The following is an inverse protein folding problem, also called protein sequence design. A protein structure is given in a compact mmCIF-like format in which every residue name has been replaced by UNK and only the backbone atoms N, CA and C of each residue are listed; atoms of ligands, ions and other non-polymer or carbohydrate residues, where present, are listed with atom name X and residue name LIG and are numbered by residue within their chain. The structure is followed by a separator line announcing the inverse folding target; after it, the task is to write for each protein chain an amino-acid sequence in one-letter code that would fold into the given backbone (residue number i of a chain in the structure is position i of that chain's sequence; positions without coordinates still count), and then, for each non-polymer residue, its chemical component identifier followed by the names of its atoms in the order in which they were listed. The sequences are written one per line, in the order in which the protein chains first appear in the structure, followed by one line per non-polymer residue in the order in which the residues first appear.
data_IF_102743595817
#
_entry.id   IF_102743595817
#
_cell.length_a   1.000
_cell.length_b   1.000
_cell.length_c   1.000
_cell.angle_alpha   90.00
_cell.angle_beta   90.00
_cell.angle_gamma   90.00
#
_symmetry.space_group_name_H-M   'P 1'
#
loop_
_entity.id
_entity.type
_entity.pdbx_description
1 polymer ?
#
# COMPACT_ATOMS: atom_id res chain seq x y z
N UNK A 1 -4.93 -2.50 5.53
CA UNK A 1 -4.73 -1.72 4.25
C UNK A 1 -3.89 -1.95 3.51
N UNK A 2 -2.15 -2.62 4.05
CA UNK A 2 -0.95 -2.54 2.60
C UNK A 2 -1.31 -3.84 2.16
N UNK A 3 -2.12 -4.80 2.65
CA UNK A 3 -2.37 -6.23 2.27
C UNK A 3 -2.97 -6.44 1.08
N UNK A 4 -4.06 -5.30 0.58
CA UNK A 4 -5.16 -5.22 -0.26
C UNK A 4 -4.21 -4.04 -1.37
N UNK A 5 -3.06 -3.83 -0.96
CA UNK A 5 -2.81 -2.72 -1.68
C UNK A 5 -2.70 -2.38 -3.31
N UNK A 6 -2.06 -3.83 -3.36
CA UNK A 6 -2.20 -4.30 -4.79
C UNK A 6 -3.39 -4.32 -5.50
N UNK A 7 -4.45 -4.45 -4.88
CA UNK A 7 -5.55 -4.62 -5.24
C UNK A 7 -6.29 -2.94 -5.86
N UNK A 8 -5.44 -1.99 -5.23
CA UNK A 8 -6.03 -0.39 -5.19
C UNK A 8 -5.40 0.09 -6.75
N UNK A 9 -5.98 0.60 -7.14
CA UNK A 9 -5.35 1.76 -8.30
C UNK A 9 -4.83 3.01 -7.72
N UNK A 10 -3.93 2.60 -6.98
CA UNK A 10 -2.99 3.62 -6.00
C UNK A 10 -1.28 3.59 -6.89
N UNK A 11 -0.83 4.58 -7.14
CA UNK A 11 0.24 4.22 -7.45
C UNK A 11 1.65 3.53 -6.26
N UNK A 12 1.09 3.76 -5.38
CA UNK A 12 2.14 3.10 -4.29
C UNK A 12 2.56 1.60 -4.46
N UNK A 13 1.88 0.63 -5.12
CA UNK A 13 1.96 -0.83 -5.58
C UNK A 13 3.21 -0.58 -6.26
N UNK A 14 3.62 0.60 -7.27
CA UNK A 14 4.24 0.37 -8.66
C UNK A 14 5.57 1.14 -8.00
N UNK A 15 5.22 1.54 -7.09
CA UNK A 15 6.31 2.49 -6.43
C UNK A 15 7.28 1.54 -5.68
N UNK A 16 6.59 0.72 -4.67
CA UNK A 16 7.10 -0.06 -4.09
C UNK A 16 7.72 -1.20 -5.20
N UNK A 17 7.47 -1.24 -6.05
CA UNK A 17 8.32 -2.79 -7.30
C UNK A 17 9.46 -2.11 -7.21
N UNK A 18 9.05 -0.67 -8.06
CA UNK A 18 10.39 -0.12 -8.56
C UNK A 18 11.50 -0.28 -7.66
N UNK A 19 10.95 0.57 -6.43
CA UNK A 19 12.34 0.66 -5.18
C UNK A 19 12.70 -0.50 -4.69
N UNK A 20 11.67 -1.20 -4.40
CA UNK A 20 12.53 -2.83 -3.66
C UNK A 20 13.23 -3.23 -5.02
N UNK A 21 12.96 -3.07 -6.45
CA UNK A 21 13.93 -4.05 -7.27
C UNK A 21 15.10 -3.28 -7.36
N UNK A 22 15.24 -1.81 -7.42
CA UNK A 22 16.26 -1.15 -7.37
C UNK A 22 17.16 -1.52 -6.31
N UNK A 23 16.78 -1.53 -4.80
CA UNK A 23 17.86 -1.92 -4.09
C UNK A 23 17.89 -3.65 -3.87
N UNK A 24 17.38 -4.48 -4.45
CA UNK A 24 17.15 -5.91 -4.91
C UNK A 24 18.55 -6.12 -5.80
N UNK A 25 18.37 -5.51 -6.43
CA UNK A 25 18.88 -5.84 -8.01
C UNK A 25 20.76 -4.95 -7.76
N UNK A 26 20.51 -4.14 -7.07
CA UNK A 26 22.12 -3.54 -6.53
C UNK A 26 22.65 -4.47 -5.46
N UNK A 27 22.04 -5.71 -4.91
CA UNK A 27 22.76 -5.54 -3.93
C UNK A 27 23.01 -7.06 -4.72
N UNK A 28 22.35 -7.58 -5.19
CA UNK A 28 22.62 -9.26 -5.98
C UNK A 28 23.63 -8.91 -7.07
N UNK A 29 23.80 -7.60 -7.70
CA UNK A 29 24.66 -7.51 -8.70
C UNK A 29 25.78 -7.06 -7.34
N UNK A 30 25.90 -6.54 -6.64
CA UNK A 30 27.15 -6.00 -6.07
C UNK A 30 27.74 -7.43 -5.21
N UNK A 31 27.18 -8.28 -4.56
CA UNK A 31 27.35 -9.62 -4.19
C UNK A 31 27.47 -10.58 -5.00
N UNK A 32 26.80 -10.96 -5.69
CA UNK A 32 26.62 -12.01 -7.13
C UNK A 32 28.06 -11.33 -8.22
N UNK A 33 28.81 -10.07 -7.83
CA UNK A 33 30.25 -9.86 -8.18
C UNK A 33 29.59 -9.46 -10.45
N UNK A 34 28.54 -9.00 -10.68
CA UNK A 34 28.48 -8.48 -11.55
C UNK A 34 29.67 -7.42 -12.32
N UNK A 35 29.13 -6.74 -13.77
CA UNK A 35 30.13 -5.66 -13.86
C UNK A 35 29.51 -4.48 -13.45
N UNK A 36 30.28 -3.63 -12.54
CA UNK A 36 30.12 -2.75 -11.66
C UNK A 36 28.63 -1.42 -12.31
N UNK A 37 28.78 -1.29 -13.79
CA UNK A 37 28.47 -0.80 -14.78
C UNK A 37 26.59 -1.26 -14.84
N UNK A 38 26.52 -2.97 -14.97
CA UNK A 38 24.99 -3.06 -15.20
C UNK A 38 24.54 -3.15 -13.13
N UNK A 39 25.37 -3.66 -12.52
CA UNK A 39 24.70 -3.04 -11.54
C UNK A 39 24.34 -1.93 -11.05
N UNK A 40 25.00 -0.91 -11.12
CA UNK A 40 24.68 0.79 -10.96
C UNK A 40 23.30 1.37 -11.78
N UNK A 41 23.41 0.66 -13.17
CA UNK A 41 22.56 0.83 -14.00
C UNK A 41 21.30 0.29 -13.86
N UNK A 42 20.97 -0.79 -13.79
CA UNK A 42 19.70 -1.93 -13.30
C UNK A 42 19.21 -1.35 -12.45
N UNK A 43 20.09 -0.95 -11.16
CA UNK A 43 19.49 -0.29 -10.17
C UNK A 43 19.05 1.13 -10.34
N UNK A 44 19.62 1.90 -10.66
CA UNK A 44 19.63 3.73 -11.43
C UNK A 44 18.30 3.85 -12.16
N UNK A 45 18.17 2.81 -13.45
CA UNK A 45 17.04 3.06 -14.02
C UNK A 45 15.58 2.52 -12.93
N UNK A 46 15.53 1.84 -12.32
CA UNK A 46 14.65 1.56 -11.20
C UNK A 46 14.61 2.49 -10.16
N UNK A 47 15.57 3.03 -10.07
CA UNK A 47 15.11 4.42 -8.95
C UNK A 47 14.67 5.39 -9.89
N UNK A 48 14.91 5.37 -11.22
CA UNK A 48 14.38 7.04 -11.80
C UNK A 48 13.00 6.30 -11.82
N UNK A 49 12.47 5.44 -12.35
CA UNK A 49 11.12 4.85 -12.37
C UNK A 49 10.12 4.68 -10.70
N UNK A 50 10.86 4.89 -9.74
CA UNK A 50 10.40 4.62 -8.63
C UNK A 50 9.69 6.23 -8.46
N UNK A 51 11.21 7.26 -8.94
CA UNK A 51 10.79 8.71 -8.41
C UNK A 51 9.45 9.33 -9.48
N UNK A 52 9.48 9.08 -10.42
CA UNK A 52 8.45 9.10 -10.76
C UNK A 52 7.00 8.67 -10.74
N UNK A 53 6.99 7.84 -10.41
CA UNK A 53 5.72 7.34 -9.65
C UNK A 53 4.87 7.75 -8.83
N UNK A 54 6.11 8.26 -7.48
CA UNK A 54 5.45 9.28 -6.02
C UNK A 54 5.64 10.76 -6.35
N UNK A 55 6.88 11.26 -7.04
CA UNK A 55 7.80 12.38 -7.20
C UNK A 55 8.26 12.39 -6.13
N UNK A 56 9.33 13.45 -5.66
CA UNK A 56 10.05 13.88 -4.59
C UNK A 56 11.22 13.30 -4.48
N UNK A 57 12.37 13.62 -3.92
CA UNK A 57 13.26 12.82 -3.76
C UNK A 57 13.56 11.92 -3.24
N UNK A 58 11.92 10.74 -2.23
CA UNK A 58 12.53 9.62 -1.30
C UNK A 58 12.77 8.46 -2.09
N UNK A 59 12.75 8.30 -3.14
CA UNK A 59 13.37 7.24 -3.97
C UNK A 59 14.51 6.65 -4.23
N UNK A 60 15.23 7.98 -4.15
CA UNK A 60 16.85 8.43 -4.40
C UNK A 60 17.31 8.56 -2.93
N UNK A 61 16.67 8.83 -2.29
CA UNK A 61 16.93 9.40 -0.57
C UNK A 61 17.54 7.73 -0.43
N UNK A 62 16.73 6.55 0.25
CA UNK A 62 16.36 5.20 0.10
C UNK A 62 17.08 4.56 -0.56
N UNK A 63 17.21 4.81 -1.35
CA UNK A 63 18.81 4.30 -2.07
C UNK A 63 19.43 4.49 -1.81
N UNK A 64 20.57 5.44 -1.83
CA UNK A 64 21.78 6.20 -1.97
C UNK A 64 21.94 6.04 -0.34
N UNK A 65 21.47 6.41 0.66
CA UNK A 65 21.27 6.20 1.88
C UNK A 65 21.73 4.27 2.65
N UNK A 66 20.80 3.45 1.86
CA UNK A 66 20.91 2.10 1.73
C UNK A 66 21.97 1.69 1.26
N UNK A 67 22.74 2.15 0.01
CA UNK A 67 24.01 1.51 -0.35
C UNK A 67 24.76 2.31 0.15
N UNK A 68 25.50 3.45 0.54
CA UNK A 68 26.02 4.04 1.65
C UNK A 68 26.32 3.58 2.92
N UNK A 69 25.31 3.52 3.71
CA UNK A 69 25.53 2.60 5.06
C UNK A 69 25.49 1.13 5.00
N UNK A 70 25.72 0.42 3.70
CA UNK A 70 25.94 -0.55 3.74
C UNK A 70 26.97 -1.20 3.10
N UNK A 71 28.08 0.44 2.31
CA UNK A 71 29.14 0.19 1.66
C UNK A 71 30.56 0.41 2.73
N UNK A 72 29.80 1.13 3.73
CA UNK A 72 30.49 2.05 4.94
C UNK A 72 30.67 0.77 5.97
N UNK A 73 29.60 -0.33 6.50
CA UNK A 73 29.31 -2.06 6.81
C UNK A 73 30.40 -2.31 6.78
N UNK A 74 30.59 -2.77 4.83
CA UNK A 74 30.88 -4.00 4.24
C UNK A 74 32.83 -2.97 4.07
N UNK A 75 32.97 -2.12 4.28
CA UNK A 75 34.29 -1.56 4.32
C UNK A 75 34.51 -1.22 2.63
N UNK A 76 33.60 -1.01 1.94
CA UNK A 76 33.85 -1.10 0.59
C UNK A 76 33.38 0.35 -0.23
N UNK A 77 34.07 1.57 0.59
CA UNK A 77 33.37 2.91 0.32
C UNK A 77 33.77 3.52 -1.34
N UNK A 78 35.22 2.94 -1.20
CA UNK A 78 35.43 2.73 -2.94
C UNK A 78 34.80 2.80 -4.10
N UNK A 79 33.52 1.89 -3.79
CA UNK A 79 33.21 1.46 -5.04
C UNK A 79 31.43 2.51 -5.14
N UNK A 80 31.49 3.03 -4.24
CA UNK A 80 30.80 4.88 -4.78
C UNK A 80 31.56 5.53 -5.89
N UNK A 81 33.02 5.97 -5.52
CA UNK A 81 33.74 6.41 -6.00
C UNK A 81 34.05 5.85 -7.61
N UNK A 82 33.21 5.35 -7.95
CA UNK A 82 33.68 4.18 -9.59
C UNK A 82 33.39 5.15 -10.82
N UNK A 83 33.17 5.32 -12.04
CA UNK A 83 32.38 5.64 -13.14
C UNK A 83 31.91 4.99 -13.28
N UNK A 84 31.11 3.86 -13.15
CA UNK A 84 30.44 2.90 -13.23
C UNK A 84 28.86 3.68 -11.81
N UNK A 85 29.16 4.26 -11.29
CA UNK A 85 28.15 5.11 -10.04
C UNK A 85 27.65 6.59 -11.06
N UNK A 86 28.60 6.84 -11.30
CA UNK A 86 28.36 7.99 -12.55
C UNK A 86 27.55 7.57 -13.50
N UNK A 87 27.74 6.42 -14.12
CA UNK A 87 27.40 6.34 -15.53
C UNK A 87 25.72 5.54 -15.12
N UNK A 88 25.33 5.15 -14.10
CA UNK A 88 24.02 4.81 -13.21
C UNK A 88 22.95 5.78 -12.75
N UNK A 89 24.13 6.98 -12.11
CA UNK A 89 22.94 8.17 -11.64
C UNK A 89 22.91 8.86 -13.27
N UNK A 90 23.61 9.16 -13.64
CA UNK A 90 23.13 9.52 -15.65
C UNK A 90 21.76 8.86 -16.19
N UNK A 91 21.46 7.26 -16.03
CA UNK A 91 20.68 6.75 -16.37
C UNK A 91 19.63 7.58 -15.48
N UNK A 92 19.59 7.43 -14.18
CA UNK A 92 18.28 7.58 -13.19
C UNK A 92 17.86 9.11 -13.89
N UNK A 93 19.39 9.87 -13.89
CA UNK A 93 18.62 11.57 -14.46
C UNK A 93 18.43 11.54 -15.92
N UNK A 94 18.31 10.50 -16.86
CA UNK A 94 17.79 10.44 -17.96
C UNK A 94 16.17 9.73 -17.65
N UNK A 95 16.57 8.84 -17.21
CA UNK A 95 14.38 8.45 -16.87
C UNK A 95 14.19 9.82 -16.31
N UNK A 96 14.12 10.53 -15.16
CA UNK A 96 13.35 11.62 -14.94
C UNK A 96 13.35 12.44 -15.78
N UNK A 97 14.23 13.14 -16.05
CA UNK A 97 14.53 14.41 -17.30
C UNK A 97 13.57 13.54 -18.56
N UNK A 98 12.90 12.78 -19.32
CA UNK A 98 12.24 12.16 -19.95
C UNK A 98 10.95 12.95 -19.74
N UNK A 99 10.44 12.46 -18.55
CA UNK A 99 9.38 13.14 -18.39
C UNK A 99 9.22 14.75 -17.59
N UNK A 100 10.25 14.44 -16.95
CA UNK A 100 10.65 16.29 -16.00
C UNK A 100 10.48 17.67 -17.38
N UNK A 101 11.40 17.38 -18.19
CA UNK A 101 12.21 18.32 -19.16
C UNK A 101 10.80 18.59 -20.27
N UNK A 102 9.67 17.87 -20.81
CA UNK A 102 8.27 18.37 -21.42
C UNK A 102 7.57 18.75 -20.60
N UNK A 103 7.54 18.21 -18.99
CA UNK A 103 6.88 19.17 -17.94
C UNK A 103 7.12 20.47 -17.72
N UNK A 104 8.30 20.81 -17.56
CA UNK A 104 8.78 22.26 -17.11
C UNK A 104 8.54 23.64 -18.69
N UNK A 105 8.84 22.27 -19.57
CA UNK A 105 8.52 23.40 -21.04
C UNK A 105 6.96 23.88 -20.97
N UNK A 106 5.98 22.85 -20.67
CA UNK A 106 4.81 23.58 -20.51
C UNK A 106 4.19 24.28 -19.15
N UNK A 107 4.87 24.00 -18.28
CA UNK A 107 4.36 24.58 -16.50
C UNK A 107 5.11 25.26 -16.36
N UNK A 108 6.28 25.34 -16.80
CA UNK A 108 7.47 25.94 -15.66
C UNK A 108 7.87 25.72 -14.63
N UNK A 109 9.44 25.99 -14.13
CA UNK A 109 10.19 25.92 -13.39
C UNK A 109 9.35 25.77 -11.93
N UNK A 110 8.54 26.54 -11.78
CA UNK A 110 8.18 27.25 -10.60
C UNK A 110 7.16 26.06 -10.27
N UNK A 111 6.20 25.59 -10.77
CA UNK A 111 5.03 24.66 -10.84
C UNK A 111 5.81 23.03 -10.76
N UNK A 112 6.96 23.15 -11.45
CA UNK A 112 7.81 21.57 -10.87
C UNK A 112 8.80 21.56 -9.79
N UNK A 113 9.45 22.71 -9.37
CA UNK A 113 9.74 23.09 -8.17
C UNK A 113 8.37 22.37 -7.13
N UNK A 114 7.55 23.11 -7.33
CA UNK A 114 6.22 22.76 -5.94
C UNK A 114 5.75 21.19 -6.24
N UNK A 115 5.86 20.81 -7.23
CA UNK A 115 4.95 19.32 -7.36
C UNK A 115 6.54 18.46 -6.54
N UNK A 116 7.41 18.63 -6.38
CA UNK A 116 9.14 17.81 -5.86
C UNK A 116 8.98 18.23 -4.32
N UNK A 117 8.72 19.29 -3.89
CA UNK A 117 8.82 20.02 -2.63
C UNK A 117 7.66 20.24 -1.60
N UNK A 118 6.36 20.45 -2.42
CA UNK A 118 5.19 21.14 -1.28
C UNK A 118 4.56 19.85 -1.04
N UNK A 119 4.88 18.73 -0.97
CA UNK A 119 4.40 17.11 -0.77
C UNK A 119 4.96 17.16 1.00
N UNK A 120 5.63 17.31 1.39
CA UNK A 120 6.80 17.27 2.01
C UNK A 120 6.59 18.01 3.48
N UNK A 121 6.03 19.17 3.04
CA UNK A 121 6.41 20.71 4.24
C UNK A 121 4.84 20.56 5.14
N UNK A 122 3.86 20.36 4.35
CA UNK A 122 2.50 20.37 4.87
C UNK A 122 2.40 19.62 5.73
N UNK A 123 2.75 18.72 5.82
CA UNK A 123 3.02 17.74 7.34
C UNK A 123 3.09 17.94 8.88
N UNK A 124 4.25 19.09 8.52
CA UNK A 124 4.53 19.30 10.03
C UNK A 124 4.18 20.37 10.65
N UNK A 125 2.86 20.98 10.20
CA UNK A 125 1.93 21.87 10.93
C UNK A 125 1.36 21.57 11.73
N UNK A 126 0.97 20.28 11.99
CA UNK A 126 -0.17 19.92 13.15
C UNK A 126 0.53 18.71 13.80
N UNK A 127 1.69 19.41 14.67
CA UNK A 127 2.17 18.72 16.07
C UNK A 127 1.72 18.53 17.41
N UNK A 128 0.89 17.00 17.81
CA UNK A 128 0.64 17.21 18.59
C UNK A 128 1.02 16.22 19.59
N UNK A 129 2.08 16.50 20.60
CA UNK A 129 2.23 15.62 21.42
C UNK A 129 2.03 14.07 21.83
N UNK A 130 0.75 14.29 22.26
CA UNK A 130 0.16 13.24 22.50
C UNK A 130 -0.14 11.95 20.97
N UNK A 131 -0.33 12.46 19.98
CA UNK A 131 -0.59 11.57 18.62
C UNK A 131 0.93 11.55 18.64
N UNK A 132 1.93 12.34 18.52
CA UNK A 132 3.06 11.87 18.53
C UNK A 132 4.03 10.41 19.16
N UNK A 133 3.63 10.84 20.42
CA UNK A 133 3.99 9.55 21.71
C UNK A 133 2.94 8.64 21.07
N UNK A 134 1.69 8.32 20.93
CA UNK A 134 0.75 7.00 20.38
C UNK A 134 1.46 6.63 18.87
N UNK A 135 1.74 7.34 17.99
CA UNK A 135 2.58 7.05 16.79
C UNK A 135 3.49 5.70 17.30
N UNK A 136 4.55 7.08 17.89
CA UNK A 136 5.97 6.45 18.67
C UNK A 136 5.81 5.14 18.67
N UNK A 137 5.16 4.43 19.83
CA UNK A 137 4.51 3.57 20.15
C UNK A 137 3.82 1.77 19.65
N UNK A 138 2.76 3.09 18.60
CA UNK A 138 1.86 2.10 17.89
C UNK A 138 2.53 1.69 16.57
N UNK A 139 3.47 2.34 16.00
CA UNK A 139 3.70 2.22 14.22
C UNK A 139 4.77 0.74 14.28
N UNK A 140 5.38 0.72 14.79
CA UNK A 140 6.17 -0.30 15.00
C UNK A 140 5.26 -2.17 15.01
N UNK A 141 3.87 -1.89 15.62
CA UNK A 141 3.31 -3.21 16.03
C UNK A 141 2.11 -3.05 15.07
N UNK A 142 1.87 -1.62 14.26
CA UNK A 142 1.48 -1.49 13.00
C UNK A 142 1.88 -2.62 11.68
N UNK A 143 3.09 -1.95 11.73
CA UNK A 143 4.15 -2.44 10.63
C UNK A 143 4.22 -4.28 10.60
N UNK A 144 4.58 -4.59 11.90
CA UNK A 144 3.97 -6.64 12.43
C UNK A 144 3.23 -6.73 12.36
N UNK A 145 2.04 -5.86 12.50
CA UNK A 145 0.60 -6.39 12.40
C UNK A 145 0.49 -6.81 10.86
N UNK A 146 0.71 -5.82 9.59
CA UNK A 146 0.80 -5.55 8.58
C UNK A 146 1.08 -7.00 7.76
N UNK A 147 2.00 -7.35 8.23
CA UNK A 147 3.10 -9.03 7.92
C UNK A 147 2.76 -10.09 8.91
N UNK A 148 2.12 -10.57 9.19
CA UNK A 148 1.36 -11.13 10.17
C UNK A 148 0.49 -12.38 9.06
N UNK A 149 0.81 -13.65 9.18
CA UNK A 149 0.94 -13.86 10.40
C UNK A 149 2.66 -14.28 10.45
N UNK A 150 3.76 -14.03 9.35
CA UNK A 150 4.95 -13.67 9.17
C UNK A 150 5.77 -13.29 10.21
N UNK A 151 5.11 -11.97 10.40
CA UNK A 151 6.27 -11.14 11.84
C UNK A 151 6.55 -12.07 12.86
N UNK A 152 5.57 -13.09 13.14
CA UNK A 152 6.26 -13.54 14.04
C UNK A 152 7.41 -14.65 13.94
N UNK A 153 7.86 -14.91 12.33
CA UNK A 153 9.06 -15.97 12.87
C UNK A 153 10.49 -14.90 12.76
N UNK A 154 10.13 -13.42 13.04
CA UNK A 154 11.30 -12.47 13.00
C UNK A 154 11.57 -12.89 15.00
N UNK A 155 10.57 -12.92 15.40
CA UNK A 155 11.62 -13.60 16.76
C UNK A 155 12.51 -14.80 16.93
N UNK A 156 12.69 -15.50 15.68
CA UNK A 156 13.59 -16.54 15.49
C UNK A 156 15.38 -15.80 15.49
N UNK A 157 15.12 -14.58 15.43
CA UNK A 157 16.73 -13.85 15.49
C UNK A 157 16.66 -13.24 16.69
N UNK A 158 15.96 -13.54 17.99
CA UNK A 158 16.32 -13.50 19.47
C UNK A 158 17.07 -14.83 20.00
N UNK A 159 16.88 -15.92 19.48
CA UNK A 159 17.89 -17.00 19.56
C UNK A 159 18.95 -17.18 18.97
N UNK A 160 20.07 -17.12 19.92
CA UNK A 160 21.30 -16.67 19.73
C UNK A 160 21.82 -18.49 18.67
N UNK A 161 21.52 -19.51 19.15
CA UNK A 161 21.56 -20.61 18.56
C UNK A 161 21.08 -20.56 16.94
N UNK A 162 20.09 -19.87 16.69
CA UNK A 162 19.52 -19.30 15.32
C UNK A 162 20.11 -18.22 14.37
N UNK A 163 20.81 -17.73 14.97
CA UNK A 163 21.89 -16.53 14.78
C UNK A 163 23.01 -16.95 13.84
N UNK A 164 23.62 -18.16 14.66
CA UNK A 164 25.14 -18.25 14.15
C UNK A 164 24.70 -19.50 12.73
N UNK A 165 23.47 -19.97 12.62
CA UNK A 165 23.14 -20.56 11.07
C UNK A 165 22.23 -19.44 9.74
N UNK A 166 23.07 -18.23 10.23
CA UNK A 166 22.28 -17.45 9.37
C UNK A 166 24.01 -16.88 9.01
N UNK A 167 24.56 -17.51 8.81
CA UNK A 167 25.86 -17.07 8.54
C UNK A 167 25.69 -16.32 6.76
N UNK A 168 25.47 -18.00 6.51
CA UNK A 168 25.59 -17.34 5.13
C UNK A 168 24.56 -16.53 3.77
N UNK A 169 23.67 -15.77 5.13
CA UNK A 169 22.76 -14.96 4.34
C UNK A 169 22.78 -13.76 5.06
N UNK A 170 24.20 -13.55 5.71
CA UNK A 170 24.58 -12.33 6.93
C UNK A 170 24.17 -11.23 5.80
N UNK A 171 25.03 -11.29 4.38
CA UNK A 171 25.09 -9.62 4.07
C UNK A 171 24.11 -9.70 3.59
N UNK A 172 22.89 -9.96 2.85
CA UNK A 172 21.99 -9.90 2.11
C UNK A 172 21.12 -9.47 3.34
N UNK A 173 21.04 -10.17 4.44
CA UNK A 173 19.98 -9.41 5.74
C UNK A 173 20.38 -8.21 6.54
N UNK A 174 22.16 -8.37 6.40
CA UNK A 174 22.53 -6.70 6.56
C UNK A 174 22.19 -5.63 5.94
N UNK A 175 22.40 -5.70 4.56
CA UNK A 175 21.70 -4.88 3.52
C UNK A 175 20.47 -4.37 3.89
N UNK A 176 19.11 -5.48 3.92
CA UNK A 176 18.00 -5.17 4.36
C UNK A 176 17.84 -4.76 5.90
N UNK A 177 18.30 -5.17 6.70
CA UNK A 177 18.48 -4.27 8.13
C UNK A 177 18.78 -2.90 7.86
N UNK A 178 20.07 -2.45 7.32
CA UNK A 178 20.13 -1.59 7.19
C UNK A 178 19.18 -0.39 6.05
N UNK A 179 18.99 -0.83 4.93
CA UNK A 179 17.94 -0.37 4.17
C UNK A 179 16.32 -0.07 4.74
N UNK A 180 16.20 -1.04 5.57
CA UNK A 180 14.86 -1.02 6.64
C UNK A 180 14.78 0.01 7.80
N UNK A 181 15.92 -0.25 8.46
CA UNK A 181 16.18 0.53 9.34
C UNK A 181 16.29 2.27 9.23
N UNK A 182 17.19 2.65 8.29
CA UNK A 182 16.89 3.98 7.81
C UNK A 182 15.62 4.39 6.99
N UNK A 183 15.08 3.56 6.30
CA UNK A 183 13.70 4.03 5.76
C UNK A 183 12.27 4.15 6.94
N UNK A 184 12.90 2.83 8.13
CA UNK A 184 11.84 3.00 9.03
C UNK A 184 12.26 4.27 9.66
N UNK A 185 13.04 4.79 10.37
CA UNK A 185 13.13 6.31 10.80
C UNK A 185 12.53 7.10 10.37
N UNK A 186 12.83 7.24 8.65
CA UNK A 186 12.17 8.05 8.21
C UNK A 186 10.92 8.69 8.42
N UNK A 187 10.15 7.46 8.50
CA UNK A 187 8.55 7.22 8.43
C UNK A 187 7.96 7.20 10.12
N UNK A 188 8.86 6.98 10.89
CA UNK A 188 8.51 6.44 12.46
C UNK A 188 8.92 7.92 13.12
N UNK A 189 9.94 8.40 12.99
CA UNK A 189 9.20 10.02 13.38
C UNK A 189 8.73 10.74 13.07
N UNK A 190 8.53 11.36 12.08
CA UNK A 190 7.87 12.07 11.79
C UNK A 190 5.80 11.63 12.13
N UNK A 191 5.13 12.85 12.75
CA UNK A 191 3.77 12.54 13.37
C UNK A 191 2.97 12.25 11.87
N UNK A 192 1.90 11.39 11.43
CA UNK A 192 1.30 11.13 10.65
C UNK A 192 2.28 10.17 9.77
N UNK A 193 2.89 9.72 10.05
CA UNK A 193 3.36 8.36 9.01
C UNK A 193 2.65 7.54 9.06
N UNK A 194 1.72 7.18 7.94
CA UNK A 194 1.36 6.01 7.59
C UNK A 194 2.11 4.25 7.14
N UNK A 195 1.53 3.47 7.54
CA UNK A 195 2.32 2.10 7.40
C UNK A 195 2.80 2.07 5.98
N UNK A 196 1.81 2.77 5.20
CA UNK A 196 1.85 2.30 3.58
C UNK A 196 3.28 3.00 3.08
N UNK A 197 4.08 4.22 3.93
CA UNK A 197 5.11 4.99 3.67
C UNK A 197 6.18 3.73 3.51
N UNK A 198 6.40 2.76 4.71
CA UNK A 198 7.03 1.58 4.90
C UNK A 198 6.68 0.61 3.99
N UNK A 199 5.80 0.27 3.09
CA UNK A 199 5.64 -0.71 2.49
C UNK A 199 6.58 -1.00 1.31
N UNK A 200 7.32 -0.04 0.69
CA UNK A 200 8.06 0.01 0.07
C UNK A 200 9.55 -1.03 0.36
N UNK A 201 9.37 -1.08 1.82
CA UNK A 201 10.54 -2.00 2.00
C UNK A 201 9.89 -3.36 2.70
N UNK A 202 8.78 -3.37 2.20
CA UNK A 202 8.27 -5.17 2.93
C UNK A 202 9.03 -6.18 1.76
N UNK A 203 9.91 -5.95 0.63
CA UNK A 203 10.02 -6.92 0.05
C UNK A 203 11.20 -7.32 0.33
N UNK A 204 12.05 -6.15 1.39
CA UNK A 204 13.13 -6.62 1.57
C UNK A 204 13.12 -7.02 3.36
N UNK A 205 11.90 -6.74 4.00
CA UNK A 205 11.07 -7.66 5.31
C UNK A 205 11.23 -9.03 4.76
N UNK A 206 10.67 -9.20 3.58
CA UNK A 206 10.22 -10.72 3.46
C UNK A 206 11.55 -11.48 3.34
N UNK A 207 12.83 -10.95 2.83
CA UNK A 207 14.15 -11.52 2.95
C UNK A 207 14.41 -12.36 4.59
N UNK A 208 13.91 -11.73 5.03
CA UNK A 208 14.49 -12.11 7.02
C UNK A 208 13.38 -13.34 7.13
N UNK A 209 11.97 -13.01 7.15
CA UNK A 209 11.14 -14.48 6.66
C UNK A 209 11.52 -15.28 5.61
N UNK A 210 11.88 -15.26 4.69
CA UNK A 210 12.45 -16.26 4.26
C UNK A 210 13.55 -16.92 4.68
N UNK A 211 14.73 -16.31 4.95
CA UNK A 211 15.95 -16.65 5.67
C UNK A 211 15.60 -17.90 6.77
N UNK A 212 14.53 -17.20 8.00
CA UNK A 212 13.74 -17.72 8.64
C UNK A 212 13.15 -19.14 8.28
N UNK A 213 12.85 -19.07 7.39
CA UNK A 213 11.95 -20.40 6.67
C UNK A 213 12.96 -21.29 6.00
N UNK A 214 14.17 -20.62 5.45
CA UNK A 214 15.32 -22.05 5.06
C UNK A 214 15.99 -22.31 6.14
N UNK A 215 16.37 -21.69 7.22
CA UNK A 215 17.27 -22.46 8.16
C UNK A 215 16.39 -23.12 8.67
N UNK A 216 14.78 -22.81 8.78
CA UNK A 216 14.08 -23.34 9.37
C UNK A 216 13.67 -25.09 8.49
N UNK A 217 13.76 -24.78 7.37
CA UNK A 217 13.87 -26.18 5.90
C UNK A 217 14.61 -27.17 6.73
N UNK A 218 16.13 -26.62 6.53
CA UNK A 218 17.42 -27.41 6.29
C UNK A 218 17.56 -27.91 7.78
N UNK A 219 17.23 -27.01 8.86
CA UNK A 219 17.45 -27.54 10.39
C UNK A 219 16.26 -27.61 11.44
N UNK A 220 15.24 -28.45 10.78
CA UNK A 220 14.64 -29.08 11.81
C UNK A 220 15.51 -30.48 12.52
N UNK A 221 16.46 -30.28 13.01
CA UNK A 221 17.10 -31.23 13.65
C UNK A 221 16.68 -30.77 15.50
N UNK A 222 16.67 -31.39 15.92
CA UNK A 222 15.89 -31.83 17.63
C UNK A 222 15.63 -30.60 18.62
N UNK A 223 16.82 -29.92 18.77
CA UNK A 223 16.83 -28.20 19.14
C UNK A 223 15.87 -27.02 18.69
N UNK A 224 15.18 -27.05 17.45
CA UNK A 224 14.51 -26.30 16.57
C UNK A 224 13.16 -26.84 16.57
N UNK A 225 12.97 -27.83 16.54
CA UNK A 225 11.66 -28.84 15.63
C UNK A 225 10.74 -28.18 17.12
N UNK A 226 11.19 -28.05 18.22
CA UNK A 226 9.70 -27.61 19.03
C UNK A 226 9.18 -26.25 18.86
N UNK A 227 9.86 -25.49 18.91
CA UNK A 227 9.58 -23.71 18.02
C UNK A 227 9.21 -23.80 17.06
N UNK A 228 9.43 -24.49 15.89
CA UNK A 228 8.36 -24.56 14.56
C UNK A 228 7.24 -25.10 14.88
N UNK A 229 7.24 -26.31 15.17
CA UNK A 229 5.77 -27.17 15.75
C UNK A 229 5.01 -26.01 15.93
N UNK A 230 5.41 -25.56 17.47
CA UNK A 230 4.51 -24.24 18.53
C UNK A 230 3.96 -23.70 17.69
N UNK A 231 4.72 -22.55 16.54
CA UNK A 231 4.49 -21.62 15.84
C UNK A 231 3.44 -22.18 14.50
N UNK A 232 3.71 -23.11 13.99
CA UNK A 232 2.86 -23.92 12.86
C UNK A 232 1.65 -24.36 13.65
N UNK A 233 1.18 -24.84 14.97
CA UNK A 233 0.41 -25.15 15.54
C UNK A 233 -0.55 -23.97 15.98
N UNK A 234 0.00 -22.69 16.34
CA UNK A 234 -0.51 -21.74 16.26
C UNK A 234 -1.18 -20.90 15.11
N UNK A 235 -0.61 -21.03 14.57
CA UNK A 235 -0.91 -20.42 13.04
C UNK A 235 -2.47 -21.20 12.45
N UNK A 236 -2.03 -22.58 12.46
CA UNK A 236 -2.90 -23.38 11.65
C UNK A 236 -4.11 -23.14 12.77
N UNK A 237 -4.34 -23.23 14.26
CA UNK A 237 -5.40 -22.66 15.39
C UNK A 237 -6.08 -21.40 14.93
N UNK A 238 -5.42 -20.26 14.68
CA UNK A 238 -5.32 -19.26 14.21
C UNK A 238 -6.22 -19.75 12.88
N UNK A 239 -6.06 -20.54 11.80
CA UNK A 239 -6.87 -20.68 10.87
C UNK A 239 -8.37 -21.10 11.07
N UNK A 240 -8.32 -22.37 12.00
CA UNK A 240 -9.33 -22.52 12.13
C UNK A 240 -10.35 -21.77 13.35
N UNK A 241 -9.40 -21.14 14.20
CA UNK A 241 -10.22 -19.63 14.99
C UNK A 241 -11.06 -19.12 13.72
N UNK A 242 -10.65 -18.39 12.51
CA UNK A 242 -10.76 -17.51 11.79
C UNK A 242 -12.16 -18.19 11.14
N UNK A 243 -11.97 -19.26 10.63
CA UNK A 243 -12.81 -20.18 10.01
C UNK A 243 -14.08 -20.38 11.00
N UNK A 244 -14.27 -20.84 12.06
CA UNK A 244 -15.16 -20.98 13.17
C UNK A 244 -15.72 -19.48 13.17
N UNK A 245 -15.25 -18.52 13.63
CA UNK A 245 -15.62 -17.22 13.46
C UNK A 245 -16.68 -16.36 12.27
N UNK A 246 -16.06 -17.03 10.98
CA UNK A 246 -16.93 -16.76 9.34
C UNK A 246 -17.90 -17.17 9.86
N UNK A 247 -17.76 -19.01 10.02
CA UNK A 247 -19.20 -19.64 9.60
C UNK A 247 -20.09 -19.32 11.07
N UNK A 248 -19.80 -18.15 12.17
CA UNK A 248 -20.58 -18.29 13.26
C UNK A 248 -21.40 -16.63 12.55
N UNK A 249 -20.50 -15.65 11.77
CA UNK A 249 -21.30 -14.71 11.42
C UNK A 249 -22.56 -14.47 11.10
N UNK A 250 -23.35 -15.44 10.32
CA UNK A 250 -24.90 -15.59 9.70
C UNK A 250 -25.57 -15.43 10.89
N UNK A 251 -25.10 -15.70 11.97
CA UNK A 251 -25.89 -16.02 13.09
C UNK A 251 -26.02 -14.75 14.39
N UNK A 252 -27.84 -14.19 14.31
CA UNK A 252 -27.87 -13.26 14.74
C UNK A 252 -27.87 -13.27 16.28
N UNK A 253 -26.62 -12.92 16.51
CA UNK A 253 -26.50 -13.43 18.10
C UNK A 253 -26.94 -11.69 18.82
N UNK A 254 -27.86 -11.82 19.50
CA UNK A 254 -28.59 -10.31 19.94
C UNK A 254 -27.70 -9.47 20.72
N UNK A 255 -26.59 -9.38 20.72
CA UNK A 255 -25.48 -8.53 21.35
C UNK A 255 -24.20 -7.50 20.32
N UNK A 256 -24.59 -9.04 18.91
CA UNK A 256 -22.66 -8.36 18.15
C UNK A 256 -24.12 -8.35 16.49
N UNK A 257 -23.99 -7.51 16.02
CA UNK A 257 -24.10 -6.84 14.71
C UNK A 257 -23.18 -7.11 14.01
N UNK A 258 -22.99 -8.06 13.67
CA UNK A 258 -21.56 -8.24 12.97
C UNK A 258 -22.21 -8.17 10.88
N UNK A 259 -23.51 -7.55 11.09
CA UNK A 259 -24.18 -7.50 9.29
C UNK A 259 -23.06 -6.90 8.68
N UNK A 260 -21.80 -6.15 9.49
CA UNK A 260 -20.67 -5.37 8.50
C UNK A 260 -20.03 -6.74 7.77
N UNK A 261 -19.74 -7.47 7.96
CA UNK A 261 -18.71 -8.79 7.66
C UNK A 261 -19.74 -10.18 7.24
N UNK A 262 -20.89 -9.99 7.11
CA UNK A 262 -21.74 -11.03 6.60
C UNK A 262 -21.56 -11.39 5.34
N UNK A 263 -21.00 -12.15 4.75
CA UNK A 263 -21.24 -12.72 3.79
C UNK A 263 -22.58 -13.38 2.77
N UNK A 264 -23.19 -13.59 1.86
CA UNK A 264 -23.99 -14.62 1.10
C UNK A 264 -23.87 -15.94 1.40
N UNK A 265 -24.46 -17.10 2.09
CA UNK A 265 -24.24 -18.08 2.67
C UNK A 265 -23.14 -18.91 1.67
N UNK A 266 -23.27 -19.31 0.58
CA UNK A 266 -22.40 -20.16 -0.40
C UNK A 266 -20.63 -19.02 -0.14
N UNK A 267 -21.05 -18.08 -0.21
CA UNK A 267 -19.37 -17.55 -0.14
C UNK A 267 -18.83 -17.60 1.20
N UNK A 268 -19.23 -17.71 2.23
CA UNK A 268 -19.45 -17.67 3.75
C UNK A 268 -19.10 -19.57 4.13
N UNK A 269 -19.64 -20.43 3.54
CA UNK A 269 -19.12 -21.63 3.85
C UNK A 269 -17.89 -22.06 3.07
N UNK A 270 -18.20 -21.30 1.49
CA UNK A 270 -16.61 -21.87 0.89
C UNK A 270 -15.55 -20.92 1.53
N UNK A 271 -15.44 -19.85 2.40
CA UNK A 271 -14.33 -19.56 3.01
C UNK A 271 -14.06 -19.56 4.00
N UNK A 272 -15.36 -20.10 5.17
CA UNK A 272 -14.91 -21.06 6.55
C UNK A 272 -14.34 -22.44 6.45
N UNK A 273 -15.02 -23.07 5.22
CA UNK A 273 -14.25 -24.82 4.98
C UNK A 273 -12.84 -24.77 4.68
N UNK A 274 -12.57 -23.62 3.46
CA UNK A 274 -11.40 -23.58 2.99
C UNK A 274 -10.22 -23.34 4.00
N UNK A 275 -10.33 -21.81 4.48
CA UNK A 275 -9.32 -21.94 6.03
C UNK A 275 -9.31 -23.28 7.01
N UNK A 276 -10.53 -23.85 7.26
CA UNK A 276 -10.77 -25.07 8.42
C UNK A 276 -9.56 -26.01 7.66
N UNK A 277 -9.87 -26.50 6.83
CA UNK A 277 -9.36 -27.58 5.70
C UNK A 277 -7.56 -27.46 6.04
N UNK A 278 -6.96 -25.83 5.47
CA UNK A 278 -6.07 -25.09 5.55
C UNK A 278 -5.56 -25.62 7.15
N UNK A 279 -6.07 -24.90 8.14
CA UNK A 279 -6.06 -25.22 9.07
C UNK A 279 -5.50 -27.05 9.62
N UNK A 280 -7.06 -27.72 9.55
CA UNK A 280 -6.62 -28.90 9.93
C UNK A 280 -5.37 -29.82 8.66
N UNK A 281 -5.06 -29.61 7.94
CA UNK A 281 -4.06 -29.79 7.25
C UNK A 281 -2.78 -29.60 7.68
N UNK A 282 -2.51 -28.56 7.70
CA UNK A 282 -1.37 -27.84 8.86
C UNK A 282 -1.00 -28.76 9.96
N UNK A 283 -2.25 -28.76 10.77
CA UNK A 283 -2.32 -29.08 11.93
C UNK A 283 -1.50 -30.81 12.13
N UNK A 284 -1.94 -31.59 10.41
CA UNK A 284 -1.64 -33.18 10.66
C UNK A 284 -0.25 -32.71 9.81
N UNK A 285 0.34 -32.19 9.33
CA UNK A 285 1.63 -31.57 8.93
C UNK A 285 2.56 -30.68 9.14
N UNK A 286 2.48 -30.46 10.70
CA UNK A 286 3.61 -29.85 11.36
C UNK A 286 4.96 -30.03 11.22
N UNK A 287 5.38 -31.16 10.98
CA UNK A 287 6.81 -30.98 10.55
C UNK A 287 7.13 -30.64 9.14
N UNK A 288 5.90 -30.65 8.02
CA UNK A 288 6.46 -29.83 6.59
C UNK A 288 6.65 -28.38 6.77
N UNK A 289 7.50 -27.99 7.38
CA UNK A 289 7.96 -26.42 6.77
C UNK A 289 7.48 -25.58 5.66
N UNK A 290 7.73 -26.26 4.72
CA UNK A 290 7.74 -25.82 3.05
C UNK A 290 5.92 -25.77 3.17
N UNK A 291 5.45 -26.64 3.23
CA UNK A 291 3.89 -27.08 2.98
C UNK A 291 3.54 -26.08 3.97
N UNK A 292 3.69 -25.71 5.09
CA UNK A 292 2.76 -24.52 6.24
C UNK A 292 3.08 -23.46 5.32
N UNK A 293 4.55 -23.39 4.91
CA UNK A 293 4.78 -22.27 4.48
C UNK A 293 3.14 -21.79 3.08
N UNK A 294 3.37 -22.57 2.46
CA UNK A 294 2.47 -22.40 1.45
C UNK A 294 0.67 -22.37 1.74
N UNK A 295 0.99 -23.18 2.66
CA UNK A 295 -0.84 -22.73 3.68
C UNK A 295 -0.67 -21.87 3.58
N UNK A 296 0.22 -21.00 4.73
CA UNK A 296 -0.52 -19.96 4.84
C UNK A 296 -0.37 -18.62 4.03
N UNK A 297 0.29 -18.72 2.89
CA UNK A 297 0.57 -17.61 1.59
C UNK A 297 -1.04 -18.65 0.91
N UNK A 298 -1.47 -19.16 0.65
CA UNK A 298 -2.77 -19.49 0.70
C UNK A 298 -3.95 -18.90 1.44
N UNK A 299 -3.98 -19.11 2.39
CA UNK A 299 -4.81 -18.65 3.84
C UNK A 299 -4.88 -17.36 3.56
N UNK A 300 -4.00 -16.19 3.17
CA UNK A 300 -3.50 -15.06 2.97
C UNK A 300 -4.57 -14.71 2.13
N UNK A 301 -4.48 -15.37 0.67
CA UNK A 301 -4.88 -14.93 -0.73
C UNK A 301 -6.11 -15.42 0.12
N UNK A 302 -7.45 -16.54 0.51
CA UNK A 302 -8.51 -16.66 0.56
C UNK A 302 -9.18 -15.68 1.48
N UNK A 303 -8.43 -15.32 2.46
CA UNK A 303 -8.88 -13.80 3.44
C UNK A 303 -8.61 -12.44 3.01
N UNK A 304 -7.50 -12.63 2.30
CA UNK A 304 -7.88 -11.25 2.15
C UNK A 304 -7.78 -10.39 0.56
N UNK A 305 -7.68 -11.41 -0.03
CA UNK A 305 -7.95 -10.92 -1.55
C UNK A 305 -9.74 -12.07 -1.82
N UNK A 306 -10.00 -13.10 -1.11
CA UNK A 306 -11.16 -13.18 -1.37
C UNK A 306 -11.74 -12.51 -0.44
N UNK A 307 -12.00 -13.24 0.97
CA UNK A 307 -13.25 -12.56 1.81
C UNK A 307 -13.51 -11.09 2.31
N UNK A 308 -12.40 -10.60 2.26
CA UNK A 308 -12.45 -9.39 2.86
C UNK A 308 -12.77 -8.12 1.53
N UNK A 309 -12.18 -8.80 0.34
CA UNK A 309 -12.96 -8.04 -0.90
C UNK A 309 -14.28 -7.90 -1.37
N UNK A 310 -14.87 -9.29 -1.10
CA UNK A 310 -16.30 -9.84 -1.26
C UNK A 310 -16.83 -9.16 -0.35
N UNK A 311 -16.67 -8.91 1.05
CA UNK A 311 -17.63 -8.01 1.74
C UNK A 311 -17.44 -6.45 1.64
N UNK A 312 -16.25 -6.17 0.93
CA UNK A 312 -16.28 -4.90 0.95
C UNK A 312 -16.78 -4.23 -1.18
N UNK A 313 -16.78 -5.49 -1.66
CA UNK A 313 -17.59 -5.41 -2.99
C UNK A 313 -19.21 -5.51 -2.75
N UNK A 314 -20.06 -6.58 -1.66
CA UNK A 314 -21.21 -6.34 -1.24
C UNK A 314 -21.83 -5.49 -0.52
N UNK A 315 -20.75 -4.34 0.57
CA UNK A 315 -20.99 -2.86 0.91
C UNK A 315 -20.97 -2.21 -0.25
N UNK A 316 -20.48 -2.35 -0.91
CA UNK A 316 -20.06 -0.70 -1.92
C UNK A 316 -21.58 -1.04 -2.66
N UNK A 317 -21.83 0.47 -2.54
CA UNK A 317 -23.24 1.06 -3.44
C UNK A 317 -23.36 0.45 -5.13
N UNK A 318 -24.36 0.73 -5.58
CA UNK A 318 -25.16 0.21 -7.21
C UNK A 318 -24.23 1.24 -7.81
N UNK A 319 -22.85 1.70 -7.76
CA UNK A 319 -22.72 2.87 -8.57
C UNK A 319 -22.66 2.90 -9.97
N UNK A 320 -22.76 2.02 -10.79
CA UNK A 320 -23.54 1.87 -11.90
C UNK A 320 -25.02 1.83 -12.52
N UNK A 321 -25.55 1.43 -11.73
CA UNK A 321 -27.25 1.73 -11.85
C UNK A 321 -27.31 2.82 -11.34
N UNK A 322 -26.67 3.68 -10.17
CA UNK A 322 -27.07 5.21 -9.91
C UNK A 322 -26.42 5.86 -10.76
N UNK A 323 -25.17 5.83 -11.45
CA UNK A 323 -24.54 7.06 -12.51
C UNK A 323 -25.44 6.61 -14.08
N UNK A 324 -26.20 5.45 -14.45
CA UNK A 324 -27.09 5.21 -15.72
C UNK A 324 -28.27 6.14 -15.45
N UNK A 325 -28.67 5.82 -13.84
CA UNK A 325 -29.91 6.79 -13.76
C UNK A 325 -29.42 8.12 -13.85
N UNK A 326 -28.58 8.84 -13.41
CA UNK A 326 -28.03 10.07 -13.17
C UNK A 326 -28.04 10.65 -15.15
N UNK A 327 -27.41 9.62 -15.76
CA UNK A 327 -27.07 9.90 -17.45
C UNK A 327 -28.44 9.73 -17.93
N UNK A 328 -29.47 9.03 -17.22
CA UNK A 328 -31.06 9.08 -18.32
C UNK A 328 -31.72 10.68 -18.19
N UNK A 329 -31.36 11.11 -16.54
CA UNK A 329 -31.84 12.48 -16.75
C UNK A 329 -31.28 13.78 -17.38
N UNK A 330 -30.11 13.56 -17.82
CA UNK A 330 -29.50 14.49 -18.33
C UNK A 330 -29.48 14.22 -20.02
N UNK A 331 -29.70 15.73 -20.77
CA UNK A 331 -29.19 15.35 -22.04
C UNK A 331 -27.64 14.74 -22.69
N UNK A 332 -28.32 14.03 -24.01
CA UNK A 332 -26.86 13.52 -24.26
C UNK A 332 -25.66 13.87 -24.52
N UNK A 333 -25.76 15.15 -24.62
CA UNK A 333 -24.55 16.14 -24.72
C UNK A 333 -24.74 17.22 -24.32
N UNK A 334 -24.86 17.12 -22.66
CA UNK A 334 -24.57 17.99 -22.04
C UNK A 334 -23.53 18.14 -21.58
N UNK A 335 -22.79 19.38 -21.80
CA UNK A 335 -21.87 20.31 -20.93
C UNK A 335 -21.65 20.23 -19.54
N UNK A 336 -21.69 19.68 -18.46
CA UNK A 336 -21.48 18.95 -17.06
C UNK A 336 -20.35 20.06 -16.75
N UNK A 337 -20.83 21.15 -15.81
CA UNK A 337 -19.48 21.28 -15.04
C UNK A 337 -19.62 21.33 -13.39
N UNK A 338 -18.49 21.36 -13.18
CA UNK A 338 -18.09 21.16 -11.21
C UNK A 338 -18.55 22.63 -10.61
N UNK A 339 -19.11 23.07 -9.41
CA UNK A 339 -18.73 23.94 -8.71
C UNK A 339 -17.81 23.66 -8.03
N UNK A 340 -16.51 24.24 -7.85
CA UNK A 340 -15.38 23.83 -7.06
C UNK A 340 -15.03 22.45 -7.44
N UNK A 341 -14.06 22.02 -6.77
CA UNK A 341 -13.65 20.36 -7.04
C UNK A 341 -14.77 19.72 -6.55
N UNK A 342 -14.74 18.70 -7.11
CA UNK A 342 -16.25 17.64 -7.29
C UNK A 342 -15.26 15.92 -6.85
N UNK A 343 -15.96 15.16 -6.43
CA UNK A 343 -15.75 13.79 -5.89
C UNK A 343 -15.07 13.51 -7.42
N UNK A 344 -14.23 12.59 -6.73
CA UNK A 344 -13.23 11.68 -8.15
C UNK A 344 -13.99 10.37 -9.07
N UNK A 345 -14.96 9.61 -7.57
CA UNK A 345 -15.35 8.90 -7.72
C UNK A 345 -16.59 9.12 -9.21
N UNK A 346 -17.55 10.22 -8.81
CA UNK A 346 -18.50 10.73 -9.91
C UNK A 346 -17.84 11.01 -11.07
N UNK A 347 -16.64 11.80 -10.91
CA UNK A 347 -16.00 11.72 -12.67
C UNK A 347 -15.93 10.54 -13.02
N UNK A 348 -15.37 10.05 -12.59
CA UNK A 348 -14.79 8.70 -12.70
C UNK A 348 -15.90 7.61 -13.66
N UNK A 349 -16.95 8.08 -12.83
CA UNK A 349 -18.12 6.69 -13.42
C UNK A 349 -19.39 7.73 -14.72
N UNK A 350 -19.07 9.07 -14.50
CA UNK A 350 -19.69 9.59 -15.25
C UNK A 350 -18.80 9.56 -16.73
N UNK A 351 -17.40 9.44 -16.77
CA UNK A 351 -17.22 9.40 -17.90
C UNK A 351 -16.74 10.52 -19.04
N UNK A 352 -17.00 11.34 -18.69
CA UNK A 352 -16.43 13.09 -19.63
C UNK A 352 -15.87 13.77 -18.93
N UNK A 353 -15.24 14.42 -19.28
CA UNK A 353 -14.03 15.27 -18.34
C UNK A 353 -15.23 16.79 -17.75
N UNK A 354 -15.13 16.82 -16.36
CA UNK A 354 -16.28 17.83 -16.16
C UNK A 354 -15.23 18.94 -15.40
N UNK A 355 -15.56 19.87 -16.29
CA UNK A 355 -14.86 21.37 -15.93
C UNK A 355 -14.92 21.61 -14.29
N UNK A 356 -14.00 22.00 -13.67
CA UNK A 356 -14.61 22.49 -12.19
C UNK A 356 -14.27 24.52 -12.65
N UNK A 357 -14.93 24.80 -12.14
CA UNK A 357 -15.80 26.55 -11.77
C UNK A 357 -15.17 27.01 -10.84
N UNK A 358 -14.90 27.92 -10.47
CA UNK A 358 -14.68 28.60 -9.21
C UNK A 358 -16.10 28.30 -8.26
N UNK A 359 -15.78 28.92 -6.67
CA UNK A 359 -17.25 28.73 -6.28
C UNK A 359 -17.95 29.74 -6.36
N UNK A 360 -17.38 30.77 -6.45
CA UNK A 360 -18.10 32.66 -6.35
C UNK A 360 -18.78 32.45 -8.43
N UNK A 361 -18.32 31.43 -9.43
CA UNK A 361 -19.00 32.32 -10.78
C UNK A 361 -20.41 32.30 -10.58
N UNK A 362 -20.39 33.53 -11.66
CA UNK A 362 -22.26 34.31 -12.04
C UNK A 362 -23.09 32.87 -12.39
N UNK A 363 -22.55 31.98 -12.76
CA UNK A 363 -23.54 30.51 -13.70
C UNK A 363 -23.79 31.01 -15.31
N UNK A 364 -22.56 32.08 -15.78
CA UNK A 364 -23.03 32.38 -17.41
C UNK A 364 -22.71 31.07 -18.11
N UNK A 365 -23.86 30.63 -19.01
CA UNK A 365 -23.45 29.70 -20.06
C UNK A 365 -23.82 28.44 -19.03
N UNK A 366 -24.05 28.49 -17.98
CA UNK A 366 -23.55 26.91 -17.41
C UNK A 366 -25.58 26.54 -17.12
N UNK A 367 -26.06 25.35 -17.93
CA UNK A 367 -27.41 24.99 -17.67
C UNK A 367 -27.54 23.92 -16.57
N UNK A 368 -26.32 22.94 -16.60
CA UNK A 368 -26.23 22.13 -15.38
C UNK A 368 -25.13 21.77 -14.86
N UNK A 369 -24.86 21.80 -13.77
CA UNK A 369 -23.49 21.31 -13.07
C UNK A 369 -23.58 20.54 -11.82
N UNK A 370 -22.47 20.28 -11.18
CA UNK A 370 -22.69 19.70 -9.75
C UNK A 370 -21.87 19.90 -9.07
N UNK A 371 -21.51 19.53 -7.68
CA UNK A 371 -20.70 20.31 -6.79
C UNK A 371 -21.08 18.83 -5.22
N UNK A 372 -19.66 18.85 -4.23
CA UNK A 372 -19.73 18.33 -3.35
C UNK A 372 -19.85 19.17 -2.07
N UNK A 373 -21.12 18.74 -1.66
CA UNK A 373 -21.87 19.79 -0.53
C UNK A 373 -20.57 19.50 0.87
N UNK A 374 -20.03 18.71 0.82
CA UNK A 374 -18.65 18.37 1.87
C UNK A 374 -17.45 18.89 1.42
N UNK A 375 -17.75 19.65 0.67
CA UNK A 375 -16.05 20.43 0.10
C UNK A 375 -16.60 22.30 -0.38
N UNK A 376 -17.76 22.29 -0.35
CA UNK A 376 -18.27 23.64 -0.42
C UNK A 376 -19.41 24.27 -0.12
N UNK A 377 -19.29 25.32 0.13
CA UNK A 377 -20.47 26.22 0.96
C UNK A 377 -21.38 26.24 -0.09
N UNK A 378 -22.36 25.72 0.13
CA UNK A 378 -23.68 25.69 -0.81
C UNK A 378 -24.36 27.27 -1.18
N UNK A 379 -23.86 27.94 -0.12
CA UNK A 379 -24.40 29.48 0.10
C UNK A 379 -23.68 30.01 -0.91
N UNK A 380 -22.48 30.01 -0.90
CA UNK A 380 -21.99 30.45 -2.33
C UNK A 380 -22.25 30.64 -3.90
N UNK A 381 -23.35 29.54 -3.67
CA UNK A 381 -23.59 29.15 -5.25
C UNK A 381 -24.99 30.77 -5.16
N UNK A 382 -24.90 31.79 -6.28
CA UNK A 382 -25.80 32.80 -5.83
C UNK A 382 -26.72 33.18 -7.24
N UNK A 383 -26.69 32.25 -7.93
CA UNK A 383 -27.68 32.25 -8.98
C UNK A 383 -29.15 31.55 -8.50
N UNK A 384 -30.13 30.86 -8.93
CA UNK A 384 -30.91 30.12 -8.82
C UNK A 384 -30.86 28.59 -9.14
N UNK A 385 -30.95 27.78 -8.52
CA UNK A 385 -30.86 26.62 -9.17
C UNK A 385 -31.87 25.29 -8.58
N UNK A 386 -32.17 24.27 -9.47
CA UNK A 386 -32.98 23.09 -8.69
C UNK A 386 -31.87 22.06 -8.85
N UNK A 387 -32.59 20.98 -7.84
CA UNK A 387 -31.56 19.83 -7.74
C UNK A 387 -31.76 19.25 -8.57
N UNK A 388 -31.62 18.42 -9.56
CA UNK A 388 -31.85 17.25 -10.30
C UNK A 388 -31.59 16.08 -10.15
N UNK A 389 -30.72 15.04 -8.93
CA UNK A 389 -30.65 13.78 -8.42
C UNK A 389 -29.39 13.97 -7.57
N UNK A 390 -28.80 13.51 -7.01
CA UNK A 390 -27.52 12.74 -5.80
C UNK A 390 -26.83 11.72 -6.46
N UNK A 391 -25.73 11.83 -6.45
CA UNK A 391 -24.91 10.44 -6.73
C UNK A 391 -24.04 10.38 -5.34
N UNK A 392 -24.25 9.26 -5.06
CA UNK A 392 -23.89 9.02 -3.56
C UNK A 392 -22.26 8.37 -3.86
N UNK A 393 -22.02 8.97 -3.34
CA UNK A 393 -19.81 8.85 -3.05
C UNK A 393 -19.37 8.18 -2.02
N UNK A 394 -20.30 7.41 -1.48
CA UNK A 394 -19.92 6.84 -0.16
C UNK A 394 -19.95 5.43 -0.58
N UNK A 395 -18.58 4.85 -0.12
CA UNK A 395 -17.81 3.31 -0.38
C UNK A 395 -18.56 1.92 0.29
N UNK A 396 -19.29 2.53 1.13
CA UNK A 396 -19.70 1.78 2.24
C UNK A 396 -20.83 2.12 3.19
N UNK A 397 -22.12 1.16 2.62
CA UNK A 397 -23.38 1.24 2.72
C UNK A 397 -24.15 1.83 4.33
N UNK A 398 -23.10 1.23 5.38
CA UNK A 398 -23.01 1.94 6.64
C UNK A 398 -22.47 3.11 7.26
N UNK A 399 -21.72 3.30 6.13
CA UNK A 399 -21.31 5.04 6.64
C UNK A 399 -22.13 5.94 6.39
N UNK A 400 -22.25 7.22 6.83
CA UNK A 400 -22.92 8.45 6.77
C UNK A 400 -22.62 8.88 5.01
N UNK A 401 -23.69 8.91 4.74
CA UNK A 401 -23.77 8.82 3.09
C UNK A 401 -23.39 10.32 2.63
N UNK A 402 -22.61 10.18 1.81
CA UNK A 402 -22.02 11.34 1.19
C UNK A 402 -22.63 11.31 -0.15
N UNK A 403 -22.54 12.80 -0.95
CA UNK A 403 -23.41 12.73 -2.11
C UNK A 403 -22.68 13.96 -2.91
N UNK A 404 -22.50 13.65 -4.01
CA UNK A 404 -22.35 14.70 -4.90
C UNK A 404 -23.88 14.73 -5.61
N UNK A 405 -24.37 16.72 -5.51
CA UNK A 405 -25.22 16.85 -5.99
C UNK A 405 -25.40 17.53 -7.75
N UNK A 406 -26.07 16.81 -8.04
CA UNK A 406 -26.61 17.44 -10.10
C UNK A 406 -27.56 18.27 -9.70
N UNK A 407 -27.19 19.63 -10.16
CA UNK A 407 -28.34 20.91 -10.58
C UNK A 407 -28.84 21.08 -12.09
N UNK A 408 -29.21 21.95 -11.99
CA UNK A 408 -29.70 22.17 -12.80
C UNK A 408 -30.02 24.14 -12.75
N UNK A 409 -29.40 25.13 -13.91
CA UNK A 409 -29.58 26.31 -13.14
C UNK A 409 -31.08 26.76 -13.59
N UNK A 410 -31.78 27.80 -13.15
CA UNK A 410 -33.51 28.38 -13.37
C UNK A 410 -33.41 29.33 -14.47
#
# INVERSE_FOLDING_TARGET
EIMIMSQKAEPEAVYIFFLSASLMLWHWGYEGKWPAVATWISAGVMVGFASLCKGGLQPLAYFCASVFFYLLYSRNMRYLFTLAMLVGLSCTIAVVAAWMLPYISLHGIAEAKALWLNDTASRFHSWNMMHFFKHLGSYPFEILGSILPWSLLLFAYLLPSFRSRLEPYKPALMFALIACGFAFLTVWIPPGGQTRYFATLYPLLALFMGAVAEVGIVSIEAKGKAAWLRFAFLVAATFILIALAIALLPFKIPRFTFERWTLPLPQTIFYSVSLFLLGIWMMKNLQKVQGNLYAMGLALVIFNLGYFMDVKVQRSEKTLEEMARIKSQLPPDVNLVSIGITNHKFTYYYGKFVKALPVDCDGEGITYFCFDPCLIDVGKITFPWKQVDTFSITRDLLDQKRFVVLAKKQ
#
